data_IF_750670269362
#
_entry.id   IF_750670269362
#
_cell.length_a   1.000
_cell.length_b   1.000
_cell.length_c   1.000
_cell.angle_alpha   90.00
_cell.angle_beta   90.00
_cell.angle_gamma   90.00
#
_symmetry.space_group_name_H-M   'P 1'
#
loop_
_entity.id
_entity.type
_entity.pdbx_description
1 polymer ?
#
# COMPACT_ATOMS: atom_id res chain seq x y z
N UNK A 1 -58.51 -14.46 11.11
CA UNK A 1 -57.88 -13.41 11.26
C UNK A 1 -57.19 -13.34 12.15
N UNK A 2 -57.34 -13.01 13.43
CA UNK A 2 -56.11 -12.57 14.49
C UNK A 2 -54.80 -13.20 14.15
N UNK A 3 -54.57 -14.66 14.04
CA UNK A 3 -53.30 -15.28 13.75
C UNK A 3 -52.52 -14.97 12.36
N UNK A 4 -53.32 -14.35 11.76
CA UNK A 4 -52.90 -13.91 10.27
C UNK A 4 -51.93 -12.73 10.50
N UNK A 5 -52.54 -11.63 11.40
CA UNK A 5 -51.89 -10.51 12.10
C UNK A 5 -50.58 -11.01 13.23
N UNK A 6 -50.56 -11.84 12.97
CA UNK A 6 -49.65 -11.77 14.32
C UNK A 6 -48.24 -12.84 13.34
N UNK A 7 -48.77 -13.33 12.56
CA UNK A 7 -47.54 -14.14 11.54
C UNK A 7 -46.75 -12.73 11.10
N UNK A 8 -47.72 -11.97 10.26
CA UNK A 8 -47.38 -10.49 9.76
C UNK A 8 -46.22 -9.59 10.52
N UNK A 9 -46.94 -9.76 12.12
CA UNK A 9 -45.80 -8.71 13.29
C UNK A 9 -44.62 -9.45 13.22
N UNK A 10 -44.35 -10.66 13.33
CA UNK A 10 -43.16 -11.58 13.40
C UNK A 10 -42.57 -11.56 12.10
N UNK A 11 -42.84 -11.74 11.07
CA UNK A 11 -42.26 -11.21 9.93
C UNK A 11 -41.17 -10.01 9.55
N UNK A 12 -42.13 -9.29 10.39
CA UNK A 12 -41.46 -7.60 9.91
C UNK A 12 -40.31 -7.59 11.41
N UNK A 13 -40.01 -8.34 11.84
CA UNK A 13 -39.16 -8.49 13.21
C UNK A 13 -37.38 -9.08 12.88
N UNK A 14 -37.55 -9.72 11.45
CA UNK A 14 -36.49 -10.17 10.69
C UNK A 14 -35.47 -9.49 9.77
N UNK A 15 -36.76 -8.34 9.18
CA UNK A 15 -35.40 -7.63 8.48
C UNK A 15 -35.05 -5.93 8.92
N UNK A 16 -34.27 -6.42 10.32
CA UNK A 16 -33.53 -5.65 11.70
C UNK A 16 -32.47 -5.68 10.93
N UNK A 17 -31.98 -4.52 10.22
CA UNK A 17 -30.64 -4.29 9.34
C UNK A 17 -29.38 -4.60 10.01
N UNK A 18 -28.91 -5.81 8.51
CA UNK A 18 -27.50 -5.80 8.71
C UNK A 18 -26.72 -4.37 8.07
N UNK A 19 -26.88 -3.36 9.41
CA UNK A 19 -26.16 -2.59 8.85
C UNK A 19 -24.36 -3.55 9.32
N UNK A 20 -23.71 -3.52 8.27
CA UNK A 20 -22.22 -3.74 7.76
C UNK A 20 -21.55 -2.53 8.92
N UNK A 21 -21.15 -2.42 10.11
CA UNK A 21 -20.08 -1.48 10.17
C UNK A 21 -18.72 -1.65 9.72
N UNK A 22 -19.06 -1.23 8.70
CA UNK A 22 -17.67 -0.67 8.14
C UNK A 22 -17.13 0.64 9.10
N UNK A 23 -15.83 0.53 10.04
CA UNK A 23 -16.03 1.81 10.43
C UNK A 23 -15.93 2.90 9.40
N UNK A 24 -16.46 3.98 9.62
CA UNK A 24 -16.68 5.51 8.67
C UNK A 24 -14.92 5.72 8.30
N UNK A 25 -13.55 5.18 9.41
CA UNK A 25 -12.46 5.87 9.42
C UNK A 25 -12.02 4.43 9.49
N UNK A 26 -10.83 4.31 8.61
CA UNK A 26 -9.46 3.11 8.66
C UNK A 26 -9.27 3.45 10.02
N UNK A 27 -8.68 2.29 10.28
CA UNK A 27 -8.16 1.58 11.25
C UNK A 27 -6.40 2.35 11.25
N UNK A 28 -5.57 2.65 12.19
CA UNK A 28 -3.79 2.57 12.42
C UNK A 28 -3.63 1.13 12.42
N UNK A 29 -3.09 0.78 11.62
CA UNK A 29 -2.33 -0.32 11.55
C UNK A 29 -0.80 -0.50 11.99
N UNK A 30 -0.10 -1.69 12.43
CA UNK A 30 1.14 -1.83 12.60
C UNK A 30 1.39 -2.59 14.07
N UNK A 31 1.89 -2.60 15.01
CA UNK A 31 2.66 -2.21 16.27
C UNK A 31 2.63 -1.25 16.54
N UNK A 32 2.28 -0.84 17.91
CA UNK A 32 2.34 0.31 18.61
C UNK A 32 3.73 0.11 19.39
N UNK A 33 4.38 1.56 19.23
CA UNK A 33 5.41 1.59 20.09
C UNK A 33 4.73 2.41 21.86
N UNK A 34 6.17 1.97 22.78
CA UNK A 34 6.06 2.55 23.72
C UNK A 34 6.80 3.77 23.99
N UNK A 35 5.94 4.83 24.30
CA UNK A 35 6.30 6.16 24.70
C UNK A 35 7.28 6.41 25.97
N UNK A 36 8.25 7.38 26.23
CA UNK A 36 9.08 7.41 27.44
C UNK A 36 7.68 7.46 28.49
N UNK A 37 6.81 7.92 28.55
CA UNK A 37 5.69 8.07 29.59
C UNK A 37 4.84 6.87 29.82
N UNK A 38 5.64 5.54 29.14
CA UNK A 38 4.40 4.22 28.84
C UNK A 38 3.20 4.54 28.29
N UNK A 39 3.26 5.39 27.45
CA UNK A 39 1.76 5.99 26.69
C UNK A 39 2.12 4.85 25.23
N UNK A 40 1.15 4.28 24.91
CA UNK A 40 1.08 3.43 23.50
C UNK A 40 0.97 4.70 22.32
N UNK A 41 1.92 4.99 21.36
CA UNK A 41 2.41 5.43 20.09
C UNK A 41 1.95 4.78 19.07
N UNK A 42 0.73 5.01 17.84
CA UNK A 42 1.07 4.31 16.50
C UNK A 42 2.18 4.50 15.85
N UNK A 43 2.32 3.28 15.20
CA UNK A 43 3.32 3.19 14.58
C UNK A 43 2.81 3.84 13.31
N UNK A 44 3.71 4.45 12.73
CA UNK A 44 4.50 5.40 11.52
C UNK A 44 5.67 4.87 11.09
N UNK A 45 5.60 5.12 9.72
CA UNK A 45 6.59 4.97 8.79
C UNK A 45 7.92 5.68 9.57
N UNK A 46 8.82 5.45 9.44
CA UNK A 46 10.10 6.28 9.91
C UNK A 46 10.90 7.40 8.91
N UNK A 47 11.89 8.33 9.11
CA UNK A 47 12.30 8.98 7.98
C UNK A 47 13.15 7.59 7.25
N UNK A 48 12.79 8.29 5.83
CA UNK A 48 13.58 7.85 4.46
C UNK A 48 14.09 9.19 3.74
N UNK A 49 15.29 8.53 2.77
CA UNK A 49 15.48 9.28 1.94
C UNK A 49 16.30 8.19 0.76
N UNK A 50 15.57 8.41 -0.53
CA UNK A 50 16.13 7.45 -1.88
C UNK A 50 15.90 8.39 -2.77
N UNK A 51 16.41 7.56 -4.19
CA UNK A 51 16.47 8.39 -5.54
C UNK A 51 15.80 7.91 -6.06
N UNK A 52 14.79 8.29 -6.86
CA UNK A 52 13.78 7.53 -7.84
C UNK A 52 14.51 7.65 -9.79
N UNK A 53 13.71 7.18 -10.17
CA UNK A 53 13.87 6.84 -11.72
C UNK A 53 14.37 8.19 -12.46
N UNK A 54 13.85 9.39 -12.31
CA UNK A 54 14.33 10.31 -12.81
C UNK A 54 15.67 11.28 -11.85
N UNK A 55 16.11 10.61 -10.81
CA UNK A 55 17.47 11.24 -10.36
C UNK A 55 16.81 12.04 -9.55
N UNK A 56 15.58 12.39 -8.67
CA UNK A 56 15.58 13.41 -7.64
C UNK A 56 15.24 12.48 -6.72
N UNK A 57 15.01 13.43 -5.25
CA UNK A 57 15.32 13.01 -3.99
C UNK A 57 13.76 12.52 -4.00
N UNK A 58 13.59 11.58 -2.93
CA UNK A 58 12.43 11.35 -2.77
C UNK A 58 12.45 10.72 -1.11
N UNK A 59 11.57 11.93 -0.18
CA UNK A 59 11.50 11.29 0.98
C UNK A 59 10.04 12.02 1.86
N UNK A 60 10.12 11.60 2.99
CA UNK A 60 8.59 11.82 3.32
C UNK A 60 8.17 12.97 2.95
N UNK A 61 9.07 14.25 3.16
CA UNK A 61 8.46 15.49 2.42
C UNK A 61 8.02 15.78 1.13
N UNK A 62 8.20 14.34 0.48
CA UNK A 62 7.62 14.54 -1.01
C UNK A 62 6.11 14.09 -0.63
N UNK A 63 5.28 13.34 0.18
CA UNK A 63 4.52 12.68 0.38
C UNK A 63 3.63 14.00 1.25
N UNK A 64 4.45 14.86 1.88
CA UNK A 64 3.63 16.07 2.76
C UNK A 64 1.90 16.52 2.05
N UNK A 65 1.23 16.25 3.14
CA UNK A 65 -0.39 16.48 2.82
C UNK A 65 -0.96 15.12 2.02
N UNK A 66 -0.41 14.61 1.39
CA UNK A 66 -0.54 12.98 0.33
C UNK A 66 -0.87 11.99 1.11
N UNK A 67 -1.77 11.19 0.53
CA UNK A 67 -1.84 9.73 1.14
C UNK A 67 -0.61 8.64 0.09
N UNK A 68 -0.09 7.34 0.24
CA UNK A 68 0.09 6.89 -0.53
C UNK A 68 0.42 5.34 -0.87
N UNK A 69 0.32 4.21 -1.85
CA UNK A 69 0.67 3.50 -1.77
C UNK A 69 1.98 2.62 -2.03
N UNK A 70 2.48 1.68 -1.24
CA UNK A 70 3.74 1.35 -1.25
C UNK A 70 3.85 0.00 -1.80
N UNK A 71 4.87 -0.46 -2.31
CA UNK A 71 5.17 -1.89 -2.66
C UNK A 71 6.80 -2.18 -2.70
N UNK A 72 7.35 -3.27 -2.58
CA UNK A 72 8.44 -3.66 -2.39
C UNK A 72 8.60 -4.81 -3.39
N UNK A 73 9.76 -4.68 -4.69
CA UNK A 73 9.46 -4.58 -6.14
C UNK A 73 11.35 -5.38 -6.59
N UNK A 74 11.52 -5.66 -7.67
CA UNK A 74 12.22 -5.81 -8.26
C UNK A 74 12.28 -6.17 -9.81
N UNK A 75 12.99 -5.92 -10.59
CA UNK A 75 12.45 -5.49 -12.07
C UNK A 75 12.76 -6.66 -12.82
N UNK A 76 13.56 -7.73 -12.33
CA UNK A 76 13.96 -9.25 -12.93
C UNK A 76 13.25 -10.39 -11.88
N UNK A 77 12.17 -9.58 -11.05
CA UNK A 77 11.16 -11.23 -10.63
C UNK A 77 10.26 -11.99 -11.68
N UNK A 78 10.40 -12.93 -11.19
CA UNK A 78 9.83 -13.85 -12.11
C UNK A 78 8.50 -14.35 -12.32
N UNK A 79 7.98 -13.89 -10.84
CA UNK A 79 7.07 -14.56 -10.26
C UNK A 79 5.86 -13.61 -9.70
N UNK A 80 5.98 -13.04 -8.47
CA UNK A 80 4.53 -12.05 -8.08
C UNK A 80 4.88 -10.86 -8.15
N UNK A 81 6.26 -10.16 -8.80
CA UNK A 81 5.98 -8.59 -9.67
C UNK A 81 5.57 -8.43 -10.16
N UNK A 82 5.00 -9.25 -11.65
CA UNK A 82 4.61 -8.85 -12.56
C UNK A 82 3.16 -8.58 -12.48
N UNK A 83 2.56 -9.75 -11.42
CA UNK A 83 1.02 -9.21 -10.78
C UNK A 83 1.13 -8.07 -10.32
N UNK A 84 1.43 -8.25 -9.22
CA UNK A 84 1.93 -6.91 -8.57
C UNK A 84 1.85 -5.60 -9.21
N UNK A 85 2.88 -5.53 -10.17
CA UNK A 85 3.01 -4.08 -10.85
C UNK A 85 1.61 -4.20 -11.63
N UNK A 86 0.91 -5.17 -11.94
CA UNK A 86 -0.56 -5.05 -13.19
C UNK A 86 -1.22 -4.82 -12.24
N UNK A 87 -1.30 -5.00 -10.96
CA UNK A 87 -2.48 -4.27 -9.80
C UNK A 87 -2.32 -2.87 -9.54
N UNK A 88 -1.01 -2.64 -9.61
CA UNK A 88 -0.59 -1.12 -9.09
C UNK A 88 -0.32 -0.10 -10.40
N UNK A 89 -0.62 -0.56 -11.54
CA UNK A 89 -1.24 -0.12 -12.50
C UNK A 89 -2.39 0.33 -12.83
N UNK A 90 -3.46 -0.76 -12.27
CA UNK A 90 -5.10 -0.80 -12.35
C UNK A 90 -5.46 0.95 -10.98
N UNK A 91 -4.45 0.40 -9.74
CA UNK A 91 -4.56 1.72 -8.82
C UNK A 91 -4.23 3.20 -9.37
N UNK A 92 -2.80 2.90 -10.39
CA UNK A 92 -2.17 4.48 -10.80
C UNK A 92 -3.83 4.65 -11.78
N UNK A 93 -4.47 3.68 -12.54
CA UNK A 93 -5.41 4.23 -13.53
C UNK A 93 -6.97 5.25 -12.89
N UNK A 94 -7.24 4.33 -11.74
CA UNK A 94 -7.93 4.41 -11.46
C UNK A 94 -7.65 5.68 -10.98
N UNK A 95 -7.22 6.33 -10.19
CA UNK A 95 -6.69 7.82 -9.05
C UNK A 95 -5.78 8.42 -10.03
N UNK A 96 -5.38 8.30 -11.21
CA UNK A 96 -4.54 9.18 -12.23
C UNK A 96 -4.76 11.05 -11.93
N UNK A 97 -6.16 11.14 -11.80
CA UNK A 97 -6.03 12.28 -11.62
C UNK A 97 -6.67 13.14 -9.95
N UNK A 98 -6.07 12.20 -9.21
CA UNK A 98 -6.64 12.36 -7.58
C UNK A 98 -4.96 13.01 -7.29
N UNK A 99 -4.89 14.31 -6.83
CA UNK A 99 -3.36 14.89 -6.28
C UNK A 99 -3.33 14.30 -5.30
N UNK A 100 -4.21 13.99 -4.24
CA UNK A 100 -4.01 13.48 -3.16
C UNK A 100 -3.48 12.10 -2.35
N UNK A 101 -3.17 11.37 -3.78
CA UNK A 101 -2.49 9.81 -3.72
C UNK A 101 -1.42 9.63 -4.71
N UNK A 102 -0.23 9.32 -4.31
CA UNK A 102 1.17 9.13 -4.86
C UNK A 102 1.25 7.37 -4.98
N UNK A 103 2.28 6.58 -5.65
CA UNK A 103 2.60 5.75 -5.94
C UNK A 103 4.42 5.65 -5.35
N UNK A 104 4.60 4.91 -4.90
CA UNK A 104 5.86 4.02 -3.91
C UNK A 104 6.53 3.08 -4.24
N UNK A 105 7.17 2.53 -5.01
CA UNK A 105 8.06 1.25 -5.05
C UNK A 105 9.06 1.48 -5.05
N UNK A 106 9.57 0.46 -4.11
CA UNK A 106 10.87 0.31 -3.57
C UNK A 106 11.32 -1.17 -4.17
N UNK A 107 12.89 -0.81 -4.47
CA UNK A 107 13.48 -1.89 -5.52
C UNK A 107 14.01 -2.61 -4.25
N UNK A 108 14.19 -3.90 -4.28
CA UNK A 108 14.91 -4.96 -3.28
C UNK A 108 16.00 -5.50 -3.69
N UNK A 109 16.54 -4.61 -5.30
CA UNK A 109 17.94 -5.38 -6.11
C UNK A 109 18.64 -4.14 -6.82
N UNK A 110 18.64 -3.16 -5.93
CA UNK A 110 19.32 -1.69 -6.07
C UNK A 110 20.68 -2.18 -7.08
N UNK A 111 21.22 -2.87 -6.81
CA UNK A 111 22.62 -3.15 -7.55
C UNK A 111 22.32 -3.40 -9.00
N UNK A 112 21.15 -3.89 -9.29
CA UNK A 112 20.88 -4.04 -10.78
C UNK A 112 19.69 -2.74 -11.15
N UNK A 113 18.91 -2.72 -10.40
CA UNK A 113 17.68 -1.34 -10.50
C UNK A 113 18.26 -0.39 -10.21
N UNK A 114 19.73 0.12 -11.01
CA UNK A 114 19.76 1.41 -11.16
C UNK A 114 18.83 2.63 -11.30
N UNK A 115 19.00 3.38 -11.19
CA UNK A 115 18.13 4.96 -11.74
C UNK A 115 17.94 4.66 -13.28
N UNK A 116 18.87 4.16 -14.11
CA UNK A 116 18.23 4.21 -15.47
C UNK A 116 17.52 2.91 -15.96
N UNK A 117 17.34 1.80 -15.18
CA UNK A 117 16.66 0.79 -15.41
C UNK A 117 15.76 1.27 -15.03
N UNK A 118 15.23 1.77 -14.07
CA UNK A 118 14.08 2.39 -12.99
C UNK A 118 13.28 2.82 -14.40
N UNK A 119 13.85 3.80 -14.64
CA UNK A 119 13.64 5.10 -16.02
C UNK A 119 13.27 4.26 -16.92
N UNK A 120 13.55 3.48 -17.35
CA UNK A 120 13.19 2.02 -18.62
C UNK A 120 11.70 1.39 -18.39
N UNK A 121 11.98 1.06 -16.78
CA UNK A 121 10.79 -0.16 -16.47
C UNK A 121 9.60 1.21 -16.42
N UNK A 122 9.73 2.20 -15.89
CA UNK A 122 8.36 3.29 -15.80
C UNK A 122 8.34 3.64 -16.67
N UNK A 123 8.82 3.93 -17.97
CA UNK A 123 8.34 3.88 -19.82
C UNK A 123 7.77 3.06 -20.09
N UNK A 124 8.39 1.28 -19.94
CA UNK A 124 7.97 0.83 -20.70
C UNK A 124 6.26 0.28 -19.72
N UNK A 125 5.60 0.52 -18.24
CA UNK A 125 4.35 0.80 -17.59
C UNK A 125 4.07 2.09 -18.31
N UNK A 126 4.61 2.79 -18.82
CA UNK A 126 3.55 4.05 -19.32
C UNK A 126 3.59 5.30 -18.12
N UNK A 127 4.48 5.01 -16.96
CA UNK A 127 4.15 6.05 -16.64
C UNK A 127 5.12 7.04 -16.03
N UNK A 128 4.87 7.97 -14.78
CA UNK A 128 5.75 9.11 -14.67
C UNK A 128 5.84 9.29 -13.32
N UNK A 129 7.13 9.92 -12.83
CA UNK A 129 7.56 10.33 -11.64
C UNK A 129 6.72 11.17 -10.73
N UNK A 130 5.56 11.90 -11.81
CA UNK A 130 4.56 12.99 -11.14
C UNK A 130 3.53 12.03 -10.11
N UNK A 131 3.94 11.01 -10.69
CA UNK A 131 2.67 9.81 -10.17
C UNK A 131 2.91 8.14 -9.21
N UNK A 132 3.95 7.97 -9.70
CA UNK A 132 4.76 6.64 -9.24
C UNK A 132 6.30 7.24 -9.48
N UNK A 133 6.71 6.67 -7.87
CA UNK A 133 7.97 6.94 -8.45
C UNK A 133 8.58 5.09 -7.34
N UNK A 134 9.46 5.23 -8.45
CA UNK A 134 10.40 3.82 -8.31
C UNK A 134 11.72 4.49 -8.14
N UNK A 135 11.91 4.16 -6.31
CA UNK A 135 12.99 4.29 -5.88
C UNK A 135 14.39 3.11 -5.75
N UNK A 136 15.39 4.01 -5.89
CA UNK A 136 16.61 3.00 -5.23
C UNK A 136 17.45 3.57 -4.35
N UNK A 137 18.13 2.96 -3.72
CA UNK A 137 19.74 3.65 -2.62
C UNK A 137 20.03 2.10 -1.89
N UNK A 138 20.72 2.73 -0.88
CA UNK A 138 21.21 1.82 -0.13
C UNK A 138 20.55 0.48 0.25
N UNK A 139 20.95 -0.89 -0.03
CA UNK A 139 20.27 -2.27 0.00
C UNK A 139 19.92 -2.11 1.54
N UNK A 140 20.82 -1.89 2.52
CA UNK A 140 20.48 -2.26 3.89
C UNK A 140 19.52 -1.66 4.52
N UNK A 141 19.56 0.26 3.98
CA UNK A 141 18.46 0.83 4.01
C UNK A 141 17.38 0.54 3.57
N UNK A 142 17.31 0.28 2.42
CA UNK A 142 15.62 -0.66 2.32
C UNK A 142 15.06 -1.70 2.70
N UNK A 143 16.16 -2.74 2.80
CA UNK A 143 15.41 -4.08 3.39
C UNK A 143 15.31 -4.02 5.20
N UNK A 144 15.63 -2.86 6.05
CA UNK A 144 15.13 -2.02 7.21
C UNK A 144 14.18 -1.88 6.68
N UNK A 145 13.76 -1.10 5.84
CA UNK A 145 12.31 -0.23 5.55
C UNK A 145 11.16 -0.94 5.26
N UNK A 146 11.57 -2.41 4.50
CA UNK A 146 10.46 -3.50 4.70
C UNK A 146 9.71 -3.83 5.81
N UNK A 147 10.00 -4.08 6.72
CA UNK A 147 9.24 -4.43 8.02
C UNK A 147 8.93 -3.29 8.73
N UNK A 148 8.48 -1.90 8.53
CA UNK A 148 8.43 -0.63 8.84
C UNK A 148 6.71 -0.50 7.97
N UNK A 149 6.95 -1.26 7.12
CA UNK A 149 5.73 -1.44 6.15
C UNK A 149 4.80 -2.81 6.28
N UNK A 150 5.10 -3.58 7.25
CA UNK A 150 4.70 -4.67 7.48
C UNK A 150 4.51 -5.58 6.40
N UNK A 151 6.16 -5.66 5.44
CA UNK A 151 6.50 -5.96 4.23
C UNK A 151 7.55 -7.03 4.84
N UNK A 152 7.95 -7.68 4.10
CA UNK A 152 9.30 -8.70 4.23
C UNK A 152 10.13 -8.77 2.89
N UNK A 153 11.33 -8.57 3.17
CA UNK A 153 12.04 -8.62 2.21
C UNK A 153 13.63 -9.66 2.71
N UNK A 154 13.81 -10.23 2.26
CA UNK A 154 15.40 -11.33 2.77
C UNK A 154 15.60 -11.59 1.01
N UNK A 155 17.16 -11.83 1.60
CA UNK A 155 18.04 -12.52 0.84
C UNK A 155 17.67 -13.84 0.97
N UNK A 156 17.08 -14.76 0.02
CA UNK A 156 16.62 -15.83 -0.21
C UNK A 156 17.09 -16.35 -1.49
N UNK A 157 18.56 -17.38 -1.38
CA UNK A 157 18.74 -18.04 -2.71
C UNK A 157 18.25 -19.51 -3.52
N UNK A 158 17.28 -19.80 -2.18
CA UNK A 158 16.39 -20.13 -2.64
C UNK A 158 14.64 -19.83 -3.78
N UNK A 159 14.66 -18.53 -3.04
CA UNK A 159 13.99 -17.93 -3.65
C UNK A 159 13.69 -17.61 -5.16
N UNK A 160 12.52 -18.21 -6.00
CA UNK A 160 12.76 -17.08 -7.09
C UNK A 160 13.39 -15.70 -7.48
N UNK A 161 14.56 -15.73 -8.18
CA UNK A 161 15.39 -14.32 -8.21
C UNK A 161 15.91 -14.01 -7.32
N UNK A 162 16.13 -15.17 -6.16
CA UNK A 162 17.17 -14.87 -5.22
C UNK A 162 16.76 -13.54 -4.09
N UNK A 163 15.15 -13.17 -3.77
CA UNK A 163 14.74 -12.65 -2.80
C UNK A 163 13.50 -12.96 -2.54
N UNK A 164 12.85 -13.31 -1.35
CA UNK A 164 12.02 -13.35 -0.81
C UNK A 164 11.44 -12.21 -0.26
N UNK A 165 10.02 -12.00 -0.94
CA UNK A 165 9.31 -10.86 -0.46
C UNK A 165 7.83 -10.86 -0.75
N UNK A 166 6.89 -10.21 0.32
CA UNK A 166 5.50 -10.41 0.20
C UNK A 166 4.25 -10.49 -0.99
N UNK A 167 5.21 -9.38 -1.17
CA UNK A 167 3.93 -8.84 -2.18
C UNK A 167 2.65 -7.81 -1.83
N UNK A 168 2.87 -7.37 -0.77
CA UNK A 168 1.46 -6.24 -0.15
C UNK A 168 2.06 -5.29 -0.95
N UNK A 169 0.69 -4.34 -1.01
CA UNK A 169 0.58 -3.01 -1.40
C UNK A 169 -0.11 -2.48 0.23
N UNK A 170 0.62 -1.57 0.42
CA UNK A 170 0.65 -1.05 1.77
C UNK A 170 -0.23 0.47 1.63
N UNK A 171 -1.73 1.03 2.00
CA UNK A 171 -1.88 2.62 1.97
C UNK A 171 -1.18 3.07 3.39
N UNK A 172 -0.48 4.50 3.04
CA UNK A 172 0.06 4.95 4.19
C UNK A 172 -0.82 6.55 3.58
N UNK A 173 -1.50 7.33 5.13
CA UNK A 173 -1.91 8.49 5.26
C UNK A 173 -1.36 9.54 5.16
N UNK A 174 -1.37 10.96 5.13
CA UNK A 174 -0.68 12.05 5.39
C UNK A 174 0.51 11.92 6.48
N UNK A 175 -0.03 11.56 7.35
CA UNK A 175 0.35 11.21 9.05
C UNK A 175 1.57 10.69 9.05
N UNK A 176 1.84 9.26 7.89
CA UNK A 176 2.57 8.42 7.86
C UNK A 176 2.60 7.15 8.37
N UNK A 177 0.91 6.85 9.05
CA UNK A 177 0.18 6.13 9.49
C UNK A 177 -0.06 5.28 8.05
N UNK A 178 0.19 3.73 8.69
CA UNK A 178 -0.33 2.15 7.67
C UNK A 178 -2.11 2.19 8.21
N UNK A 179 -2.92 2.94 6.76
CA UNK A 179 -4.15 2.82 7.33
C UNK A 179 -4.85 1.65 6.73
N UNK A 180 -4.50 0.63 5.54
CA UNK A 180 -4.55 -0.82 4.97
C UNK A 180 -3.48 -1.36 4.19
N UNK A 181 -3.83 -2.38 3.25
CA UNK A 181 -2.64 -3.52 3.15
C UNK A 181 -3.98 -4.03 2.02
N UNK A 182 -3.26 -4.84 1.03
CA UNK A 182 -3.73 -6.05 0.44
C UNK A 182 -2.64 -6.96 -0.21
N UNK A 183 -2.86 -8.06 -0.64
CA UNK A 183 -2.35 -8.76 -1.73
C UNK A 183 -2.26 -8.37 -2.39
N UNK A 184 -1.16 -7.47 -2.93
CA UNK A 184 -1.00 -7.51 -4.73
C UNK A 184 -1.06 -8.73 -5.79
N UNK A 185 -1.00 -9.67 -5.15
CA UNK A 185 -1.29 -10.62 -6.41
C UNK A 185 -2.89 -10.97 -6.90
N UNK A 186 -3.95 -10.86 -5.39
CA UNK A 186 -5.29 -10.85 -5.95
C UNK A 186 -6.04 -9.86 -6.13
N UNK A 187 -6.59 -9.67 -6.95
CA UNK A 187 -7.69 -9.19 -7.75
C UNK A 187 -8.46 -8.59 -6.86
N UNK A 188 -9.40 -9.14 -6.06
CA UNK A 188 -10.49 -9.57 -5.04
C UNK A 188 -9.91 -8.64 -3.92
N UNK A 189 -8.66 -8.94 -3.69
CA UNK A 189 -8.02 -8.11 -2.34
C UNK A 189 -7.60 -6.31 -2.92
N UNK A 190 -7.54 -6.16 -4.18
CA UNK A 190 -7.41 -4.98 -4.45
C UNK A 190 -8.41 -4.26 -4.52
N UNK A 191 -9.49 -5.10 -5.35
CA UNK A 191 -10.94 -4.22 -5.59
C UNK A 191 -11.10 -3.42 -4.18
N UNK A 192 -11.26 -4.32 -2.90
CA UNK A 192 -11.31 -4.10 -1.42
C UNK A 192 -10.52 -3.25 -1.56
N UNK A 193 -8.88 -3.32 -1.45
CA UNK A 193 -8.61 -2.09 -0.97
C UNK A 193 -8.59 -0.62 -1.91
N UNK A 194 -8.87 -1.16 -2.92
CA UNK A 194 -9.03 0.84 -4.07
C UNK A 194 -10.45 1.26 -3.34
N UNK A 195 -10.97 0.86 -2.75
CA UNK A 195 -12.13 1.03 -1.57
C UNK A 195 -11.78 1.83 -0.59
N UNK A 196 -10.38 1.02 -0.07
CA UNK A 196 -9.95 1.66 1.55
C UNK A 196 -9.46 2.90 0.77
N UNK A 197 -8.92 3.43 -0.44
CA UNK A 197 -8.21 4.01 -0.83
C UNK A 197 -9.07 5.42 -1.25
N UNK A 198 -10.26 5.03 -1.58
CA UNK A 198 -11.43 5.60 -1.79
C UNK A 198 -11.62 6.87 -0.34
N UNK A 199 -11.90 5.53 0.77
CA UNK A 199 -12.44 6.13 1.94
C UNK A 199 -11.07 7.09 2.58
N UNK A 200 -9.73 6.90 2.67
CA UNK A 200 -9.15 7.22 3.25
C UNK A 200 -8.96 8.94 2.55
N UNK A 201 -8.92 8.94 1.20
CA UNK A 201 -9.48 10.25 0.63
C UNK A 201 -10.38 11.24 1.21
N UNK A 202 -11.14 10.77 1.37
CA UNK A 202 -12.57 11.69 1.92
C UNK A 202 -12.34 11.56 3.74
N UNK A 203 -11.80 11.06 4.32
CA UNK A 203 -10.90 11.36 5.77
C UNK A 203 -11.43 12.73 5.81
N UNK A 204 -11.92 13.53 7.03
CA UNK A 204 -11.43 14.96 7.11
C UNK A 204 -10.42 14.72 8.12
#
# INVERSE_FOLDING_TARGET
MKYLFFLIALAALIFGCQTSLTPDVLPILGPPEIGPNGDSIPHFIPYFSFIDQDSQAVNNATFTGKAYVSDFFFIACPTICPKTAKQMLRIHDHFKNEPRLELLGHTLAPKYDTVAALNRYAKNLGVSAEKWHFVTGDQATIYKMAPEYMNVALEDTDAPGGINHSGYLILVDKNRHIRSFCNGTDTADVDRFIIDIEKLLDEK
#
